data_IF_312777972612
#
_entry.id   IF_312777972612
#
_cell.length_a   1.000
_cell.length_b   1.000
_cell.length_c   1.000
_cell.angle_alpha   90.00
_cell.angle_beta   90.00
_cell.angle_gamma   90.00
#
_symmetry.space_group_name_H-M   'P 1'
#
loop_
_entity.id
_entity.type
_entity.pdbx_description
1 polymer ?
#
# COMPACT_ATOMS: atom_id res chain seq x y z
N UNK A 1 12.15 13.01 -9.57
CA UNK A 1 13.51 12.50 -9.50
C UNK A 1 13.86 13.28 -7.89
N UNK A 2 13.94 11.89 -7.32
CA UNK A 2 15.05 11.91 -6.41
C UNK A 2 16.29 10.90 -6.20
N UNK A 3 16.48 11.54 -5.49
CA UNK A 3 17.90 10.26 -5.08
C UNK A 3 17.94 10.40 -3.14
N UNK A 4 18.59 9.06 -3.04
CA UNK A 4 18.81 9.27 -1.61
C UNK A 4 19.88 8.16 -1.42
N UNK A 5 20.99 8.60 -0.62
CA UNK A 5 21.99 7.40 -0.38
C UNK A 5 22.28 7.28 1.30
N UNK A 6 22.65 6.65 1.93
CA UNK A 6 23.26 6.31 3.52
C UNK A 6 23.09 4.61 4.14
N UNK A 7 23.27 4.89 5.33
CA UNK A 7 22.63 4.13 6.24
C UNK A 7 21.84 4.42 7.17
N UNK A 8 20.33 3.67 7.29
CA UNK A 8 19.62 4.29 8.47
C UNK A 8 18.65 2.98 9.18
N UNK A 9 18.66 2.96 10.25
CA UNK A 9 17.72 1.91 10.58
C UNK A 9 17.07 2.67 12.22
N UNK A 10 15.90 2.24 12.35
CA UNK A 10 14.97 2.60 13.52
C UNK A 10 14.18 0.86 13.60
N UNK A 11 13.96 1.10 15.35
CA UNK A 11 13.11 0.38 15.84
C UNK A 11 12.07 1.40 16.92
N UNK A 12 10.73 0.73 16.75
CA UNK A 12 9.79 2.12 17.43
C UNK A 12 8.62 1.06 17.93
N UNK A 13 7.98 1.16 18.74
CA UNK A 13 7.26 0.75 19.44
C UNK A 13 6.31 1.16 20.61
N UNK A 14 4.70 0.74 20.78
CA UNK A 14 4.04 1.50 21.80
C UNK A 14 2.84 1.13 21.85
N UNK A 15 2.22 2.12 22.32
CA UNK A 15 0.51 2.47 22.19
C UNK A 15 0.32 3.55 22.16
N UNK A 16 -0.96 3.42 21.12
CA UNK A 16 -1.55 4.64 20.43
C UNK A 16 -2.52 4.55 20.64
N UNK A 17 -3.79 5.29 21.75
CA UNK A 17 -4.77 5.20 22.01
C UNK A 17 -4.99 3.53 22.53
N UNK A 18 -5.87 2.66 21.68
CA UNK A 18 -5.94 1.23 21.84
C UNK A 18 -5.24 0.50 21.04
N UNK A 19 -4.30 0.79 20.22
CA UNK A 19 -3.36 0.12 19.01
C UNK A 19 -2.27 -0.09 19.55
N UNK A 20 -1.52 -1.27 19.37
CA UNK A 20 -0.17 -1.85 20.03
C UNK A 20 0.39 -2.14 18.25
N UNK A 21 1.22 -1.22 18.37
CA UNK A 21 2.63 -1.17 17.52
C UNK A 21 3.76 -1.22 17.75
N UNK A 22 4.37 -2.22 16.47
CA UNK A 22 5.90 -2.41 16.58
C UNK A 22 6.32 -2.26 14.86
N UNK A 23 6.90 -1.09 15.16
CA UNK A 23 7.91 -0.47 13.35
C UNK A 23 9.40 -1.06 13.75
N UNK A 24 9.77 -1.65 13.07
CA UNK A 24 11.54 -1.93 12.67
C UNK A 24 12.06 -1.33 11.45
N UNK A 25 12.90 -1.21 10.89
CA UNK A 25 13.55 -0.63 9.49
C UNK A 25 15.05 -0.41 9.88
N UNK A 26 15.75 -1.06 8.48
CA UNK A 26 17.42 -0.92 8.35
C UNK A 26 17.10 -0.81 6.76
N UNK A 27 17.98 0.33 6.39
CA UNK A 27 18.38 0.60 5.15
C UNK A 27 19.64 0.76 5.01
N UNK A 28 21.17 0.47 3.81
CA UNK A 28 22.01 0.63 3.60
C UNK A 28 22.13 0.87 1.87
N UNK A 29 21.54 1.69 1.66
CA UNK A 29 21.43 1.60 0.32
C UNK A 29 21.93 2.85 -0.03
N UNK A 30 21.91 2.98 -1.81
CA UNK A 30 21.90 3.92 -2.76
C UNK A 30 20.90 4.01 -3.64
N UNK A 31 19.94 4.45 -3.88
CA UNK A 31 18.54 4.84 -4.78
C UNK A 31 18.19 5.85 -5.81
N UNK A 32 18.08 5.93 -6.75
CA UNK A 32 17.54 6.78 -7.46
C UNK A 32 16.10 6.65 -8.04
N UNK A 33 15.10 7.32 -8.11
CA UNK A 33 13.69 7.45 -8.65
C UNK A 33 13.10 8.37 -9.47
N UNK A 34 12.38 7.69 -10.44
CA UNK A 34 11.45 8.70 -11.16
C UNK A 34 10.46 8.27 -11.27
N UNK A 35 9.72 9.15 -10.50
CA UNK A 35 8.14 9.00 -10.26
C UNK A 35 7.36 9.91 -10.99
N UNK A 36 5.92 9.64 -11.72
CA UNK A 36 5.21 9.99 -12.18
C UNK A 36 3.59 9.49 -12.26
N UNK A 37 2.81 10.51 -11.45
CA UNK A 37 1.23 10.64 -11.06
C UNK A 37 0.42 11.25 -12.30
N UNK A 38 -0.27 10.09 -11.92
CA UNK A 38 -1.68 10.72 -12.33
C UNK A 38 -3.17 11.02 -12.10
N UNK A 39 -3.62 11.64 -12.36
CA UNK A 39 -5.23 11.43 -11.89
C UNK A 39 -6.22 12.25 -12.38
N UNK A 40 -7.88 11.53 -12.51
CA UNK A 40 -8.56 11.80 -13.11
C UNK A 40 -9.81 11.95 -12.50
N UNK A 41 -10.74 12.70 -12.23
CA UNK A 41 -11.62 13.01 -11.47
C UNK A 41 -13.46 13.57 -12.13
N UNK A 42 -14.04 12.75 -12.12
CA UNK A 42 -15.55 13.15 -12.55
C UNK A 42 -16.86 12.98 -11.54
N UNK A 43 -17.74 13.26 -11.46
CA UNK A 43 -19.06 12.84 -10.50
C UNK A 43 -19.12 11.40 -9.78
N UNK A 44 -18.80 11.13 -8.79
CA UNK A 44 -18.73 9.66 -7.86
C UNK A 44 -17.88 8.79 -8.52
N UNK A 45 -17.07 9.31 -9.48
CA UNK A 45 -15.74 8.24 -9.99
C UNK A 45 -14.60 9.20 -9.53
N UNK A 46 -13.22 8.58 -9.65
CA UNK A 46 -12.02 8.84 -9.41
C UNK A 46 -11.13 7.54 -10.28
N UNK A 47 -9.93 8.04 -11.10
CA UNK A 47 -8.69 7.55 -11.24
C UNK A 47 -7.60 8.31 -10.45
N UNK A 48 -6.72 7.38 -10.09
CA UNK A 48 -5.16 7.49 -9.99
C UNK A 48 -4.31 6.68 -10.46
N UNK A 49 -3.52 6.92 -10.42
CA UNK A 49 -1.80 6.18 -10.20
C UNK A 49 -0.43 6.95 -11.01
N UNK A 50 0.05 6.07 -9.82
CA UNK A 50 1.27 6.50 -10.38
C UNK A 50 2.00 5.12 -10.84
N UNK A 51 3.57 5.46 -11.61
CA UNK A 51 4.88 4.85 -11.94
C UNK A 51 5.72 5.00 -11.47
N UNK A 52 6.32 4.78 -10.77
CA UNK A 52 8.13 4.63 -10.21
C UNK A 52 9.01 3.66 -10.95
N UNK A 53 10.04 4.19 -11.68
CA UNK A 53 11.22 3.97 -12.24
C UNK A 53 12.35 3.72 -11.30
N UNK A 54 13.00 2.87 -10.74
CA UNK A 54 14.46 2.81 -9.85
C UNK A 54 15.24 2.43 -10.18
N UNK A 55 16.25 2.73 -9.84
CA UNK A 55 17.47 2.11 -9.46
C UNK A 55 18.22 2.55 -8.25
N UNK A 56 18.63 0.99 -7.42
CA UNK A 56 19.09 0.50 -6.28
C UNK A 56 20.05 -0.45 -5.77
N UNK A 57 20.98 0.32 -4.85
CA UNK A 57 21.99 -0.91 -4.58
C UNK A 57 21.81 -1.24 -3.35
N UNK A 58 22.21 -2.10 -1.86
CA UNK A 58 22.44 -2.21 -0.76
C UNK A 58 21.28 -3.67 -0.07
N UNK A 59 20.94 -3.14 0.91
CA UNK A 59 20.16 -3.86 2.14
C UNK A 59 18.93 -3.19 2.67
N UNK A 60 17.84 -3.43 2.62
CA UNK A 60 16.86 -3.52 3.08
C UNK A 60 16.40 -4.65 4.19
N UNK A 61 15.96 -4.18 5.40
CA UNK A 61 15.12 -5.04 6.27
C UNK A 61 13.87 -3.61 6.74
N UNK A 62 12.66 -4.54 6.68
CA UNK A 62 11.70 -3.84 7.26
C UNK A 62 10.70 -4.85 8.18
N UNK A 63 9.75 -3.81 8.92
CA UNK A 63 8.91 -5.29 9.90
C UNK A 63 8.07 -4.19 10.77
N UNK A 64 6.63 -4.12 10.31
CA UNK A 64 5.39 -3.57 10.78
C UNK A 64 4.33 -4.37 10.86
N UNK A 65 4.01 -3.94 12.40
CA UNK A 65 2.73 -4.75 12.97
C UNK A 65 1.88 -3.59 13.68
N UNK A 66 0.81 -3.81 13.57
CA UNK A 66 -0.25 -2.62 14.46
C UNK A 66 -0.98 -3.58 14.40
N UNK A 67 -1.65 -3.36 15.51
CA UNK A 67 -3.32 -4.29 16.31
C UNK A 67 -4.00 -3.58 17.23
N UNK A 68 -5.69 -3.40 17.03
CA UNK A 68 -6.32 -2.77 17.90
C UNK A 68 -7.24 -2.42 17.56
N UNK A 69 -8.36 -1.54 17.88
CA UNK A 69 -9.62 -1.41 17.93
C UNK A 69 -10.21 -1.00 16.25
N UNK A 70 -9.26 -0.36 15.67
CA UNK A 70 -9.22 -0.49 13.96
C UNK A 70 -8.44 -1.55 13.15
N UNK A 71 -8.13 -2.40 13.52
CA UNK A 71 -8.17 -4.07 12.92
C UNK A 71 -6.20 -4.37 13.14
N UNK A 72 -5.90 -4.93 12.29
CA UNK A 72 -4.64 -5.92 11.95
C UNK A 72 -3.87 -5.07 10.87
N UNK A 73 -2.55 -4.72 11.11
CA UNK A 73 -1.88 -4.47 9.57
C UNK A 73 -0.35 -5.30 9.96
N UNK A 74 -0.18 -6.01 9.21
CA UNK A 74 1.40 -6.83 9.54
C UNK A 74 1.75 -6.74 7.95
N UNK A 75 3.01 -5.89 7.86
CA UNK A 75 4.29 -5.62 6.58
C UNK A 75 5.56 -6.67 7.12
N UNK A 76 6.42 -7.22 6.26
CA UNK A 76 7.88 -7.28 6.01
C UNK A 76 8.37 -7.49 4.98
N UNK A 77 9.28 -6.68 5.00
CA UNK A 77 10.45 -6.79 3.71
C UNK A 77 12.16 -7.37 3.98
N UNK A 78 12.68 -7.82 3.51
CA UNK A 78 14.00 -7.96 3.56
C UNK A 78 14.70 -8.65 1.65
N UNK A 79 15.53 -7.32 1.73
CA UNK A 79 15.98 -7.47 0.39
C UNK A 79 17.45 -6.86 -0.11
N UNK A 80 18.13 -7.52 -0.21
CA UNK A 80 19.75 -7.32 -1.14
C UNK A 80 20.02 -7.55 -2.42
N UNK A 81 21.21 -6.49 -2.64
CA UNK A 81 22.05 -6.85 -3.79
C UNK A 81 21.42 -5.27 -4.74
N UNK A 82 21.61 -5.42 -6.01
CA UNK A 82 21.55 -4.45 -7.10
C UNK A 82 20.48 -4.45 -7.95
N UNK A 83 19.65 -3.68 -7.74
CA UNK A 83 18.20 -3.78 -8.66
C UNK A 83 17.85 -2.13 -9.77
N UNK A 84 17.40 -3.15 -10.70
CA UNK A 84 16.54 -1.80 -11.88
C UNK A 84 15.02 -2.48 -11.92
N UNK A 85 14.28 -1.23 -11.87
CA UNK A 85 13.09 -1.59 -11.95
C UNK A 85 11.65 -0.50 -11.92
N UNK A 86 10.99 -1.07 -12.42
CA UNK A 86 9.46 -0.51 -12.53
C UNK A 86 8.50 -0.51 -11.88
N UNK A 87 8.08 -0.26 -11.10
CA UNK A 87 6.22 -0.07 -9.96
C UNK A 87 5.23 0.56 -10.80
N UNK A 88 4.21 0.21 -10.89
CA UNK A 88 2.84 0.95 -11.21
C UNK A 88 1.82 0.46 -10.13
N UNK A 89 1.12 1.23 -10.01
CA UNK A 89 0.13 1.37 -8.45
C UNK A 89 -1.37 2.11 -9.71
N UNK A 90 -2.20 1.39 -9.23
CA UNK A 90 -3.80 2.20 -10.16
C UNK A 90 -4.45 2.28 -9.00
N UNK A 91 -5.54 2.95 -8.69
CA UNK A 91 -6.64 3.15 -7.70
C UNK A 91 -7.80 3.59 -8.96
N UNK A 92 -9.07 3.15 -8.23
CA UNK A 92 -10.53 3.26 -8.86
C UNK A 92 -11.07 3.45 -7.72
N UNK A 93 -11.40 5.07 -7.72
CA UNK A 93 -12.66 5.41 -6.70
C UNK A 93 -13.78 5.48 -7.09
N UNK A 94 -14.66 4.78 -6.28
CA UNK A 94 -16.07 5.03 -6.56
C UNK A 94 -16.86 5.53 -5.71
N UNK A 95 -17.63 5.87 -5.69
CA UNK A 95 -18.83 6.39 -4.25
C UNK A 95 -18.79 5.89 -3.34
N UNK A 96 -18.81 4.56 -3.01
CA UNK A 96 -19.33 3.44 -1.60
C UNK A 96 -18.02 2.44 -1.54
N UNK A 97 -16.72 3.00 -2.00
CA UNK A 97 -15.63 2.35 -1.91
C UNK A 97 -14.52 2.56 -2.92
N UNK A 98 -13.18 1.70 -2.90
CA UNK A 98 -12.30 1.93 -3.77
C UNK A 98 -11.18 0.13 -4.15
N UNK A 99 -10.98 0.49 -4.81
CA UNK A 99 -9.86 -0.59 -5.06
C UNK A 99 -8.28 -0.27 -5.67
N UNK A 100 -7.85 -0.79 -5.15
CA UNK A 100 -6.30 -0.46 -5.72
C UNK A 100 -5.66 -1.77 -6.03
N UNK A 101 -4.59 -1.40 -7.32
CA UNK A 101 -4.23 -2.59 -7.44
C UNK A 101 -2.76 -2.34 -8.09
N UNK A 102 -1.55 -2.48 -7.59
CA UNK A 102 -0.05 -2.69 -7.60
C UNK A 102 0.85 -3.55 -8.30
N UNK A 103 1.54 -3.36 -9.20
CA UNK A 103 2.15 -4.64 -9.76
C UNK A 103 3.81 -4.07 -9.93
N UNK A 104 4.97 -4.77 -9.82
CA UNK A 104 6.18 -4.12 -10.39
C UNK A 104 7.13 -5.47 -10.90
N UNK A 105 8.29 -4.72 -11.70
CA UNK A 105 8.95 -5.93 -12.12
C UNK A 105 10.37 -5.25 -11.63
N UNK A 106 11.34 -5.84 -11.64
CA UNK A 106 12.85 -5.95 -11.23
C UNK A 106 13.79 -6.25 -12.01
N UNK A 107 14.63 -6.11 -12.19
CA UNK A 107 16.14 -7.14 -12.92
C UNK A 107 17.23 -6.68 -11.82
N UNK A 108 18.54 -7.97 -11.68
CA UNK A 108 19.42 -7.08 -10.88
C UNK A 108 20.00 -8.54 -10.40
N UNK A 109 20.90 -8.33 -9.67
CA UNK A 109 21.51 -9.16 -8.75
C UNK A 109 21.32 -8.70 -7.18
N UNK A 110 19.88 -9.22 -6.91
CA UNK A 110 19.28 -8.94 -5.87
C UNK A 110 18.88 -10.71 -5.76
N UNK A 111 18.45 -10.51 -4.15
CA UNK A 111 17.42 -11.38 -3.57
C UNK A 111 16.79 -10.49 -2.28
N UNK A 112 15.12 -10.88 -2.26
CA UNK A 112 14.36 -10.23 -1.75
C UNK A 112 13.04 -11.38 -1.40
N UNK A 113 12.69 -11.05 -0.17
CA UNK A 113 11.36 -11.68 0.18
C UNK A 113 10.48 -10.28 0.50
N UNK A 114 9.48 -9.93 0.17
CA UNK A 114 8.30 -9.42 0.99
C UNK A 114 6.85 -10.24 1.43
N UNK A 115 6.10 -9.02 2.19
CA UNK A 115 4.79 -9.51 2.04
C UNK A 115 4.18 -8.99 3.10
N UNK A 116 2.68 -8.67 3.27
CA UNK A 116 1.86 -8.23 4.08
C UNK A 116 0.40 -8.47 3.86
N UNK A 117 -0.37 -8.07 4.67
CA UNK A 117 -2.09 -7.67 4.88
C UNK A 117 -2.29 -6.67 5.94
N UNK A 118 -3.57 -6.26 5.40
CA UNK A 118 -3.86 -6.04 6.54
C UNK A 118 -5.59 -5.92 6.25
N UNK A 119 -6.37 -5.54 7.61
CA UNK A 119 -7.54 -5.88 7.30
C UNK A 119 -7.89 -4.47 8.71
N UNK A 120 -9.03 -3.43 8.21
CA UNK A 120 -9.23 -2.44 9.33
C UNK A 120 -10.50 -2.18 9.23
N UNK A 121 -11.00 -1.50 9.97
CA UNK A 121 -12.31 -0.53 10.15
C UNK A 121 -12.37 0.48 10.83
N UNK A 122 -12.31 1.46 10.03
CA UNK A 122 -12.02 3.08 10.64
C UNK A 122 -13.05 4.16 9.81
N UNK A 123 -13.70 4.86 10.55
CA UNK A 123 -15.44 5.40 10.63
C UNK A 123 -16.35 5.37 9.63
N UNK A 124 -16.56 3.44 9.30
CA UNK A 124 -17.06 2.84 8.49
C UNK A 124 -16.75 2.45 7.29
N UNK A 125 -14.96 2.58 7.08
CA UNK A 125 -15.03 2.42 5.79
C UNK A 125 -13.70 0.84 6.64
N UNK A 126 -14.30 -0.32 5.49
CA UNK A 126 -13.53 -1.54 5.60
C UNK A 126 -12.88 -1.44 4.57
N UNK A 127 -11.22 -1.69 5.11
CA UNK A 127 -10.12 -2.05 4.25
C UNK A 127 -9.90 -3.53 4.56
N UNK A 128 -9.68 -4.52 3.27
CA UNK A 128 -8.67 -5.78 3.34
C UNK A 128 -7.41 -5.26 2.15
N UNK A 129 -6.28 -5.64 2.33
CA UNK A 129 -5.44 -5.77 1.48
C UNK A 129 -4.27 -6.90 1.83
N UNK A 130 -3.38 -6.87 0.69
CA UNK A 130 -2.67 -8.04 0.20
C UNK A 130 -1.65 -7.89 -0.30
N UNK A 131 0.03 -7.87 0.19
CA UNK A 131 0.76 -7.35 -1.28
C UNK A 131 1.76 -8.75 -0.61
N UNK A 132 2.81 -9.47 -1.61
CA UNK A 132 3.52 -9.93 -1.89
C UNK A 132 4.99 -9.54 -2.94
N UNK A 133 6.26 -9.66 -2.45
CA UNK A 133 7.42 -9.60 -3.48
C UNK A 133 8.02 -10.59 -3.28
N UNK A 134 8.31 -11.37 -4.23
CA UNK A 134 9.83 -12.40 -4.25
C UNK A 134 10.69 -11.76 -5.32
N UNK A 135 12.10 -11.76 -5.19
CA UNK A 135 13.06 -11.31 -6.20
C UNK A 135 14.32 -12.38 -6.11
N UNK A 136 14.57 -12.90 -7.14
CA UNK A 136 16.12 -13.60 -7.32
C UNK A 136 16.29 -13.08 -9.14
N UNK A 137 17.28 -12.58 -8.80
CA UNK A 137 17.36 -12.10 -10.18
C UNK A 137 16.69 -11.23 -11.19
N UNK A 138 15.57 -11.70 -10.68
CA UNK A 138 14.37 -11.07 -11.60
C UNK A 138 13.16 -10.76 -10.00
N UNK A 139 12.53 -9.78 -9.61
CA UNK A 139 11.58 -9.20 -8.48
C UNK A 139 10.65 -8.94 -9.64
N UNK A 140 9.51 -9.66 -8.83
CA UNK A 140 8.06 -9.21 -8.92
C UNK A 140 7.54 -9.38 -7.86
N UNK A 141 6.84 -8.10 -7.65
CA UNK A 141 5.86 -7.85 -6.30
C UNK A 141 3.89 -7.33 -6.81
N UNK A 142 3.59 -7.48 -6.20
CA UNK A 142 1.94 -7.19 -6.24
C UNK A 142 1.40 -7.06 -5.09
N UNK A 143 0.20 -5.88 -5.35
CA UNK A 143 -0.16 -5.47 -4.34
C UNK A 143 -2.03 -5.55 -4.68
N UNK A 144 -2.56 -5.35 -3.42
CA UNK A 144 -4.32 -5.51 -4.01
C UNK A 144 -4.76 -5.23 -2.92
N UNK A 145 -5.57 -3.97 -3.03
CA UNK A 145 -6.18 -3.59 -1.60
C UNK A 145 -7.68 -3.01 -1.87
N UNK A 146 -8.54 -3.00 -1.15
CA UNK A 146 -10.10 -2.99 -1.37
C UNK A 146 -10.59 -2.44 -0.26
N UNK A 147 -11.31 -1.26 -0.22
CA UNK A 147 -11.91 -0.64 0.51
C UNK A 147 -13.31 -0.58 0.64
N UNK A 148 -14.01 -0.43 1.31
CA UNK A 148 -15.80 -0.22 1.30
C UNK A 148 -16.22 0.89 1.82
N UNK A 149 -17.18 1.60 1.89
CA UNK A 149 -17.70 2.66 3.04
C UNK A 149 -18.92 2.60 3.36
N UNK A 150 -18.98 1.31 4.19
CA UNK A 150 -20.27 1.37 4.62
C UNK A 150 -21.47 2.04 5.43
N UNK A 151 -20.94 3.28 5.56
CA UNK A 151 -21.61 4.63 5.59
C UNK A 151 -22.30 5.52 4.38
N UNK A 152 -21.73 5.21 3.56
CA UNK A 152 -22.20 5.61 2.16
C UNK A 152 -23.42 4.44 1.66
N UNK A 153 -23.14 2.96 1.84
CA UNK A 153 -24.15 2.53 1.41
C UNK A 153 -25.00 2.29 2.37
N UNK A 154 -25.20 2.92 3.49
CA UNK A 154 -26.40 2.72 4.46
C UNK A 154 -27.06 4.08 4.22
N UNK A 155 -26.55 5.25 3.85
CA UNK A 155 -27.23 6.42 3.53
C UNK A 155 -27.48 6.44 1.93
N UNK A 156 -27.15 5.58 0.82
CA UNK A 156 -27.73 5.48 0.20
C UNK A 156 -29.22 4.30 -0.07
N UNK A 157 -28.90 3.27 0.78
CA UNK A 157 -30.22 2.36 1.34
C UNK A 157 -31.21 3.14 1.97
N UNK A 158 -31.02 4.27 2.82
CA UNK A 158 -32.18 5.16 3.25
C UNK A 158 -32.74 5.48 2.30
N UNK A 159 -31.76 6.69 1.28
CA UNK A 159 -32.68 7.01 -0.16
C UNK A 159 -33.35 6.52 -0.67
N UNK A 160 -32.89 5.26 -0.92
CA UNK A 160 -33.46 4.42 -1.86
C UNK A 160 -35.21 3.76 -1.70
N UNK A 161 -35.19 3.93 0.15
CA UNK A 161 -36.43 3.87 0.34
C UNK A 161 -37.09 4.74 0.68
N UNK A 162 -36.53 6.33 0.67
CA UNK A 162 -37.53 7.20 0.51
C UNK A 162 -38.45 7.45 -0.67
N UNK A 163 -37.48 7.06 -1.86
CA UNK A 163 -38.07 7.02 -2.95
C UNK A 163 -39.10 6.35 -3.42
N UNK A 164 -39.38 5.18 -2.96
CA UNK A 164 -39.72 3.61 -3.11
C UNK A 164 -41.10 4.37 -2.31
N UNK A 165 -40.96 5.13 -0.94
CA UNK A 165 -42.54 5.62 -0.32
C UNK A 165 -43.44 6.75 -0.97
N UNK A 166 -42.40 7.12 -1.79
CA UNK A 166 -43.12 8.69 -2.55
C UNK A 166 -43.87 7.91 -3.76
N UNK A 167 -43.87 7.14 -4.00
CA UNK A 167 -44.72 6.55 -5.38
C UNK A 167 -45.90 5.53 -5.12
#
# INVERSE_FOLDING_TARGET
>A
VSAKTGTEGSVEGGLDGNNVYVEASYSDTTEVHVTVDGQANAEGFGVSGTVDAYAKTGNEASLEVRAGDEGVVANGELSAGNSVGVDGEGTLDLREGSVTAGAGVSVGEQVGVGGGGEATFVDGVATVGVSGEVAVLLGVDVDLSVSVDTNQIAEDAVAAQQLAEEQ
#
